data_IF_250581363340
#
_entry.id   IF_250581363340
#
_cell.length_a   1.000
_cell.length_b   1.000
_cell.length_c   1.000
_cell.angle_alpha   90.00
_cell.angle_beta   90.00
_cell.angle_gamma   90.00
#
_symmetry.space_group_name_H-M   'P 1'
#
loop_
_entity.id
_entity.type
_entity.pdbx_description
1 polymer ?
#
# COMPACT_ATOMS: atom_id res chain seq x y z
N UNK A 1 -14.08 -5.31 -6.63
CA UNK A 1 -12.52 -5.35 -5.72
C UNK A 1 -11.77 -4.65 -7.23
N UNK A 2 -11.49 -4.86 -7.76
CA UNK A 2 -10.88 -4.26 -8.96
C UNK A 2 -10.46 -2.72 -9.54
N UNK A 3 -11.80 -2.33 -9.38
CA UNK A 3 -12.58 -0.66 -9.54
C UNK A 3 -12.14 -0.01 -8.23
N UNK A 4 -12.43 -0.26 -7.10
CA UNK A 4 -12.01 0.27 -6.02
C UNK A 4 -10.56 -0.15 -5.94
N UNK A 5 -9.64 -0.71 -6.04
CA UNK A 5 -8.29 -1.07 -6.07
C UNK A 5 -7.69 0.11 -6.91
N UNK A 6 -7.93 0.47 -8.25
CA UNK A 6 -7.60 1.38 -9.67
C UNK A 6 -8.02 2.48 -8.69
N UNK A 7 -9.26 3.18 -7.71
CA UNK A 7 -9.72 4.51 -7.35
C UNK A 7 -8.75 5.15 -6.28
N UNK A 8 -8.00 3.83 -5.74
CA UNK A 8 -6.94 4.11 -4.19
C UNK A 8 -5.96 3.84 -4.66
N UNK A 9 -5.18 3.29 -6.08
CA UNK A 9 -4.13 3.67 -6.82
C UNK A 9 -3.81 5.06 -7.06
N UNK A 10 -5.32 5.68 -7.72
CA UNK A 10 -5.06 6.42 -8.28
C UNK A 10 -5.20 7.96 -7.45
N UNK A 11 -5.59 7.57 -5.94
CA UNK A 11 -5.57 8.57 -4.86
C UNK A 11 -3.85 8.66 -4.50
N UNK A 12 -3.08 7.19 -4.71
CA UNK A 12 -1.70 7.44 -4.26
C UNK A 12 -0.77 7.99 -5.50
N UNK A 13 -0.67 8.03 -6.73
CA UNK A 13 -0.23 8.91 -8.03
C UNK A 13 -0.57 10.51 -7.50
N UNK A 14 -2.02 10.73 -6.83
CA UNK A 14 -2.23 11.92 -7.06
C UNK A 14 -1.17 12.51 -5.60
N UNK A 15 -0.98 11.95 -4.86
CA UNK A 15 -0.15 12.04 -3.51
C UNK A 15 1.17 12.04 -3.55
N UNK A 16 1.44 11.11 -4.37
CA UNK A 16 3.02 11.22 -5.10
C UNK A 16 2.93 10.95 -6.63
N UNK A 17 3.32 12.32 -6.91
CA UNK A 17 3.60 12.69 -8.00
C UNK A 17 4.79 11.97 -8.96
N UNK A 18 5.59 11.51 -8.06
CA UNK A 18 6.89 10.67 -8.45
C UNK A 18 6.98 8.80 -8.46
N UNK A 19 5.47 8.53 -8.20
CA UNK A 19 4.99 7.03 -7.91
C UNK A 19 5.90 6.57 -9.40
N UNK A 20 6.93 5.62 -9.14
CA UNK A 20 7.36 4.59 -10.39
C UNK A 20 6.46 3.67 -10.60
N UNK A 21 6.29 3.10 -9.37
CA UNK A 21 5.06 1.93 -9.54
C UNK A 21 3.99 1.49 -8.47
N UNK A 22 3.24 0.60 -8.69
CA UNK A 22 2.28 0.00 -7.36
C UNK A 22 1.87 -1.31 -7.73
N UNK A 23 2.29 -2.33 -7.28
CA UNK A 23 1.84 -3.39 -7.53
C UNK A 23 1.25 -4.09 -6.51
N UNK A 24 -0.11 -4.91 -6.66
CA UNK A 24 -0.71 -5.35 -5.40
C UNK A 24 -1.15 -6.74 -5.45
N UNK A 25 -0.62 -7.41 -4.55
CA UNK A 25 -1.15 -8.67 -4.53
C UNK A 25 -1.88 -9.54 -4.15
N UNK A 26 -2.52 -10.24 -3.70
CA UNK A 26 -4.07 -10.68 -3.14
C UNK A 26 -3.86 -12.21 -3.05
N UNK A 27 -3.15 -12.41 -1.83
CA UNK A 27 -2.72 -13.63 -1.91
C UNK A 27 -4.08 -14.85 -0.75
N UNK A 28 -4.93 -15.57 -1.40
CA UNK A 28 -5.70 -16.37 -0.08
C UNK A 28 -4.81 -17.63 0.10
N UNK A 29 -5.01 -17.74 1.02
CA UNK A 29 -4.28 -18.57 1.89
C UNK A 29 -5.74 -19.99 1.99
N UNK A 30 -5.68 -20.95 0.87
CA UNK A 30 -6.51 -21.86 1.09
C UNK A 30 -5.91 -23.00 2.26
N UNK A 31 -5.62 -22.91 3.22
CA UNK A 31 -5.61 -23.87 4.35
C UNK A 31 -6.64 -24.88 4.32
N UNK A 32 -6.34 -25.92 3.74
CA UNK A 32 -7.05 -27.07 3.68
C UNK A 32 -6.97 -27.52 5.62
N UNK A 33 -8.59 -27.91 5.81
CA UNK A 33 -9.02 -27.88 7.13
C UNK A 33 -8.62 -27.29 8.65
N UNK A 34 -10.22 -26.68 8.82
CA UNK A 34 -10.55 -26.14 9.84
C UNK A 34 -10.21 -24.66 10.52
N UNK A 35 -9.76 -24.01 10.04
CA UNK A 35 -9.90 -22.24 10.31
C UNK A 35 -10.22 -21.32 9.16
N UNK A 36 -11.08 -20.19 9.24
CA UNK A 36 -10.55 -19.34 8.32
C UNK A 36 -10.41 -19.03 6.76
N UNK A 37 -11.30 -18.27 5.64
CA UNK A 37 -10.54 -18.16 4.63
C UNK A 37 -9.55 -16.43 5.11
N UNK A 38 -8.27 -17.15 5.11
CA UNK A 38 -7.36 -15.91 5.37
C UNK A 38 -7.13 -15.08 4.20
N UNK A 39 -7.01 -13.99 4.04
CA UNK A 39 -7.02 -13.19 2.73
C UNK A 39 -5.43 -12.32 3.31
N UNK A 40 -4.33 -12.48 2.53
CA UNK A 40 -3.16 -11.80 3.21
C UNK A 40 -2.62 -10.85 1.31
N UNK A 41 -2.72 -9.21 1.87
CA UNK A 41 -2.73 -8.46 0.95
C UNK A 41 -1.29 -8.00 1.03
N UNK A 42 -0.57 -8.12 0.43
CA UNK A 42 0.67 -7.54 -0.18
C UNK A 42 0.66 -5.77 -1.38
N UNK A 43 1.15 -4.59 -0.80
CA UNK A 43 1.23 -3.83 -1.46
C UNK A 43 2.27 -3.57 -1.91
N UNK A 44 3.02 -2.96 -2.70
CA UNK A 44 4.44 -2.57 -3.29
C UNK A 44 4.07 -1.24 -3.89
N UNK A 45 5.26 -0.40 -3.46
CA UNK A 45 5.09 1.23 -3.98
C UNK A 45 6.52 1.43 -4.35
N UNK A 46 7.12 1.55 -5.30
CA UNK A 46 7.99 1.72 -6.11
C UNK A 46 7.83 3.54 -6.16
N UNK A 47 9.16 4.50 -5.26
CA UNK A 47 9.29 5.52 -5.33
C UNK A 47 11.06 6.08 -5.94
N UNK A 48 11.48 7.12 -6.11
CA UNK A 48 12.74 7.31 -6.26
C UNK A 48 13.62 7.47 -4.98
N UNK A 49 14.35 6.52 -4.96
CA UNK A 49 15.06 6.23 -3.76
C UNK A 49 14.62 5.41 -2.83
N UNK A 50 13.50 5.22 -3.07
CA UNK A 50 13.26 3.97 -1.59
C UNK A 50 11.91 3.15 -2.04
N UNK A 51 11.66 2.15 -1.50
CA UNK A 51 10.45 0.90 -1.95
C UNK A 51 9.90 0.95 -0.86
N UNK A 52 8.58 1.49 -0.61
CA UNK A 52 7.47 1.58 0.31
C UNK A 52 6.48 -0.53 0.48
N UNK A 53 7.19 -1.17 1.24
CA UNK A 53 6.23 -2.69 0.89
C UNK A 53 5.07 -2.21 2.38
N UNK A 54 4.35 -2.79 1.88
CA UNK A 54 3.25 -2.96 3.26
C UNK A 54 3.18 -4.51 3.52
N UNK A 55 2.71 -5.14 4.00
CA UNK A 55 2.25 -6.83 4.48
C UNK A 55 1.68 -7.01 5.08
N UNK A 56 0.27 -7.57 4.74
CA UNK A 56 -0.69 -7.32 5.49
C UNK A 56 -0.71 -8.84 6.68
N UNK A 57 0.56 -9.06 6.74
CA UNK A 57 0.33 -10.42 7.62
C UNK A 57 0.17 -10.46 9.39
N UNK A 58 -0.43 -8.87 9.46
CA UNK A 58 -0.88 -9.04 10.94
C UNK A 58 -2.40 -8.93 10.71
N UNK A 59 -3.12 -8.57 9.98
CA UNK A 59 -4.12 -8.55 9.50
C UNK A 59 -4.80 -10.03 9.10
N UNK A 60 -5.01 -11.13 8.82
CA UNK A 60 -5.36 -11.97 8.29
C UNK A 60 -6.87 -11.95 8.48
N UNK A 61 -7.66 -11.34 7.41
CA UNK A 61 -9.13 -11.13 7.51
C UNK A 61 -9.56 -12.28 6.90
N UNK A 62 -10.96 -12.42 7.44
CA UNK A 62 -11.65 -13.45 6.80
C UNK A 62 -12.44 -12.85 5.45
N UNK A 63 -12.29 -11.36 5.50
CA UNK A 63 -12.96 -10.54 4.09
C UNK A 63 -11.74 -10.03 3.34
N UNK A 64 -11.43 -10.64 2.23
CA UNK A 64 -10.25 -10.03 1.23
C UNK A 64 -10.83 -8.45 1.05
N UNK A 65 -11.69 -7.46 1.11
CA UNK A 65 -12.31 -6.62 0.90
C UNK A 65 -11.36 -5.44 2.24
N UNK A 66 -11.77 -6.22 3.47
CA UNK A 66 -11.05 -5.49 4.60
C UNK A 66 -9.43 -5.65 4.73
N UNK A 67 -9.01 -6.35 4.03
CA UNK A 67 -7.63 -6.73 4.18
C UNK A 67 -6.66 -6.02 2.97
N UNK A 68 -7.59 -5.32 1.75
CA UNK A 68 -7.17 -5.05 0.82
C UNK A 68 -7.26 -3.40 1.53
N UNK A 69 -8.70 -2.89 2.13
CA UNK A 69 -8.67 -1.56 2.75
C UNK A 69 -7.65 -1.17 3.63
N UNK A 70 -7.10 -1.98 4.30
CA UNK A 70 -6.16 -2.14 5.64
C UNK A 70 -5.02 -1.71 5.56
N UNK A 71 -4.55 -2.37 3.87
CA UNK A 71 -3.11 -2.72 3.45
C UNK A 71 -3.49 -1.23 2.62
N UNK A 72 -3.95 -0.90 1.93
CA UNK A 72 -4.33 0.66 1.52
C UNK A 72 -4.27 1.75 2.42
N UNK A 73 -4.40 1.72 3.53
CA UNK A 73 -4.72 2.43 4.43
C UNK A 73 -3.11 2.78 5.16
N UNK A 74 -2.40 1.88 5.29
CA UNK A 74 -1.10 1.52 5.53
C UNK A 74 -0.23 2.08 4.50
N UNK A 75 -0.37 1.62 3.73
CA UNK A 75 0.75 2.37 2.25
C UNK A 75 0.30 3.33 2.08
N UNK A 76 -0.73 4.05 2.23
CA UNK A 76 -1.27 5.79 2.06
C UNK A 76 -0.42 6.58 3.14
N UNK A 77 -0.48 6.00 4.67
CA UNK A 77 0.79 6.42 5.57
C UNK A 77 2.31 6.72 5.09
N UNK A 78 2.45 5.51 4.73
CA UNK A 78 3.93 5.30 4.34
C UNK A 78 4.18 6.66 3.24
N UNK A 79 3.33 6.74 2.19
CA UNK A 79 3.88 7.38 0.97
C UNK A 79 3.41 8.77 1.72
N UNK A 80 2.47 9.05 2.77
CA UNK A 80 2.95 10.50 3.00
C UNK A 80 3.74 10.72 3.67
N UNK A 81 4.46 10.22 4.63
CA UNK A 81 5.12 9.97 5.49
C UNK A 81 6.82 10.49 4.36
N UNK A 82 7.04 9.66 3.23
CA UNK A 82 7.88 9.88 2.41
C UNK A 82 7.70 11.64 1.90
N UNK A 83 6.42 11.69 1.04
CA UNK A 83 6.29 13.31 0.18
C UNK A 83 6.79 14.24 1.44
N UNK A 84 6.10 13.58 2.76
CA UNK A 84 6.34 15.18 3.65
C UNK A 84 7.75 15.01 3.91
N UNK A 85 8.66 13.85 4.12
CA UNK A 85 10.39 14.17 3.97
C UNK A 85 10.44 14.38 3.05
N UNK A 86 10.81 14.42 2.03
CA UNK A 86 11.00 14.40 0.62
C UNK A 86 11.25 16.25 0.77
N UNK A 87 9.15 17.00 0.76
CA UNK A 87 9.06 18.27 0.92
C UNK A 87 10.15 18.67 1.91
N UNK A 88 9.87 18.25 3.40
CA UNK A 88 10.69 18.53 4.50
C UNK A 88 12.29 19.14 3.75
N UNK A 89 12.98 18.13 3.86
CA UNK A 89 14.24 17.74 2.69
C UNK A 89 14.70 19.24 1.71
N UNK A 90 13.58 19.16 0.52
CA UNK A 90 13.67 20.39 -0.57
C UNK A 90 13.34 21.35 0.33
N UNK A 91 13.26 22.05 1.41
CA UNK A 91 13.64 23.15 1.84
C UNK A 91 14.45 23.50 2.51
N UNK A 92 15.43 22.84 2.40
CA UNK A 92 17.00 23.20 2.29
C UNK A 92 17.59 24.13 0.81
N UNK A 93 17.73 25.32 1.03
CA UNK A 93 18.66 26.39 0.38
C UNK A 93 18.46 26.58 -0.97
N UNK A 94 17.71 28.02 -1.01
CA UNK A 94 18.18 29.12 -1.72
C UNK A 94 18.71 30.04 -0.97
N UNK A 95 19.69 29.90 -1.50
CA UNK A 95 20.81 31.25 -1.03
C UNK A 95 20.64 32.75 -1.94
#
# INVERSE_FOLDING_TARGET
MDAEIRKRVAKLEKLCSDLLGCQVSVESEANKKQQGKLYRVRVDVTVPGSELVVDGSRTANEDAYVAVRDSFDAITRQVEEYVQRRRGDVKSHTA
#
